data_IF_967287473139
#
_entry.id   IF_967287473139
#
_cell.length_a   1.000
_cell.length_b   1.000
_cell.length_c   1.000
_cell.angle_alpha   90.00
_cell.angle_beta   90.00
_cell.angle_gamma   90.00
#
_symmetry.space_group_name_H-M   'P 1'
#
loop_
_entity.id
_entity.type
_entity.pdbx_description
1 polymer ?
#
# COMPACT_ATOMS: atom_id res chain seq x y z
N UNK A 1 -3.11 -9.27 5.70
CA UNK A 1 -3.61 -9.53 6.82
C UNK A 1 -3.16 -7.76 7.25
N UNK A 2 -1.75 -7.51 8.21
CA UNK A 2 -0.68 -6.60 8.61
C UNK A 2 -1.13 -5.56 7.79
N UNK A 3 -0.99 -5.30 6.78
CA UNK A 3 -1.39 -3.89 6.18
C UNK A 3 -2.57 -3.69 6.28
N UNK A 4 -3.30 -4.26 6.19
CA UNK A 4 -5.00 -3.91 6.44
C UNK A 4 -5.48 -3.31 7.82
N UNK A 5 -4.65 -4.22 8.54
CA UNK A 5 -4.60 -3.37 10.12
C UNK A 5 -4.16 -2.35 10.03
N UNK A 6 -2.79 -2.09 9.53
CA UNK A 6 -2.15 -0.74 9.78
C UNK A 6 -3.08 0.64 8.97
N UNK A 7 -3.48 0.32 7.92
CA UNK A 7 -3.93 1.17 7.13
C UNK A 7 -5.66 1.49 7.84
N UNK A 8 -6.47 0.14 8.73
CA UNK A 8 -7.39 1.07 9.55
C UNK A 8 -6.95 1.92 10.57
N UNK A 9 -5.74 1.86 11.17
CA UNK A 9 -4.88 2.06 12.46
C UNK A 9 -4.79 3.37 12.09
N UNK A 10 -4.11 3.92 10.93
CA UNK A 10 -3.42 5.08 10.58
C UNK A 10 -5.12 6.11 10.30
N UNK A 11 -6.48 5.41 10.10
CA UNK A 11 -7.21 5.97 9.45
C UNK A 11 -8.40 6.41 11.35
N UNK A 12 -7.78 5.82 12.35
CA UNK A 12 -8.38 6.34 13.23
C UNK A 12 -9.21 5.29 13.63
N UNK A 13 -8.97 4.07 13.45
CA UNK A 13 -9.76 2.45 13.72
C UNK A 13 -9.38 2.26 14.94
N UNK A 14 -9.29 1.81 15.91
CA UNK A 14 -9.38 0.42 16.80
C UNK A 14 -9.56 -0.62 16.19
N UNK A 15 -8.62 -1.74 16.78
CA UNK A 15 -8.45 -2.82 15.28
C UNK A 15 -7.63 -4.12 16.13
N UNK A 16 -9.08 -4.79 16.50
CA UNK A 16 -8.77 -6.23 17.39
C UNK A 16 -8.80 -7.08 16.64
N UNK A 17 -7.65 -7.97 15.99
CA UNK A 17 -8.12 -8.74 15.47
C UNK A 17 -8.26 -10.43 15.67
N UNK A 18 -9.47 -11.34 15.40
CA UNK A 18 -9.51 -12.24 15.24
C UNK A 18 -8.62 -13.61 15.39
N UNK A 19 -8.06 -13.46 16.68
CA UNK A 19 -6.76 -14.67 17.48
C UNK A 19 -7.34 -16.05 17.73
N UNK A 20 -8.03 -16.62 17.45
CA UNK A 20 -8.52 -17.95 17.71
C UNK A 20 -7.54 -18.85 17.66
N UNK A 21 -6.99 -19.95 19.19
CA UNK A 21 -6.18 -20.47 19.02
C UNK A 21 -6.93 -22.06 19.41
N UNK A 22 -8.40 -22.31 18.73
CA UNK A 22 -8.87 -23.33 18.95
C UNK A 22 -10.38 -23.66 18.16
N UNK A 23 -10.23 -23.80 16.75
CA UNK A 23 -11.33 -23.62 15.87
C UNK A 23 -10.90 -25.00 14.70
N UNK A 24 -11.39 -25.67 14.57
CA UNK A 24 -11.05 -26.99 13.40
C UNK A 24 -10.05 -26.54 12.50
N UNK A 25 -9.69 -27.20 11.84
CA UNK A 25 -8.11 -26.39 11.22
C UNK A 25 -8.56 -25.91 9.72
N UNK A 26 -9.98 -26.06 9.40
CA UNK A 26 -10.11 -25.00 8.09
C UNK A 26 -11.26 -24.22 9.00
N UNK A 27 -12.04 -24.06 9.88
CA UNK A 27 -12.25 -22.54 10.36
C UNK A 27 -11.63 -22.05 11.32
N UNK A 28 -10.32 -22.41 11.58
CA UNK A 28 -9.42 -21.55 12.21
C UNK A 28 -8.56 -20.61 10.85
N UNK A 29 -8.13 -21.07 9.78
CA UNK A 29 -7.96 -20.71 8.49
C UNK A 29 -8.59 -19.69 7.87
N UNK A 30 -9.90 -19.71 8.13
CA UNK A 30 -10.96 -18.86 7.87
C UNK A 30 -11.09 -17.92 8.75
N UNK A 31 -11.02 -18.03 9.91
CA UNK A 31 -11.95 -17.12 10.53
C UNK A 31 -10.18 -15.95 11.34
N UNK A 32 -9.51 -16.46 11.25
CA UNK A 32 -7.82 -16.05 11.61
C UNK A 32 -7.30 -14.72 10.38
N UNK A 33 -8.44 -14.92 9.57
CA UNK A 33 -8.10 -13.61 8.43
C UNK A 33 -9.23 -12.41 8.63
N UNK A 34 -9.72 -12.29 10.13
CA UNK A 34 -10.85 -11.12 10.20
C UNK A 34 -10.19 -10.15 11.10
N UNK A 35 -10.24 -8.92 11.25
CA UNK A 35 -10.54 -8.09 11.88
C UNK A 35 -11.91 -7.28 12.33
N UNK A 36 -11.96 -7.08 13.29
CA UNK A 36 -13.01 -5.97 13.83
C UNK A 36 -12.59 -4.93 13.76
N UNK A 37 -13.08 -3.72 13.69
CA UNK A 37 -12.96 -2.24 13.34
C UNK A 37 -13.73 -1.57 13.76
N UNK A 38 -13.52 -0.32 14.76
CA UNK A 38 -14.57 0.24 15.06
C UNK A 38 -13.54 2.35 15.46
N UNK A 39 -14.71 3.43 14.69
CA UNK A 39 -14.11 4.37 15.00
C UNK A 39 -13.72 4.72 16.53
N UNK A 40 -12.94 5.42 16.95
CA UNK A 40 -13.32 6.03 18.41
C UNK A 40 -13.87 7.70 18.00
N UNK A 41 -14.34 8.21 16.83
CA UNK A 41 -15.01 9.40 16.47
C UNK A 41 -16.00 8.96 16.03
N UNK A 42 -17.21 9.85 15.64
CA UNK A 42 -18.78 9.20 15.37
C UNK A 42 -18.21 9.15 13.53
N UNK A 43 -18.82 8.28 12.80
CA UNK A 43 -18.44 8.59 11.54
C UNK A 43 -19.30 9.79 10.92
N UNK A 44 -18.14 9.96 9.79
CA UNK A 44 -19.09 11.08 8.45
C UNK A 44 -20.33 10.90 8.29
N UNK A 45 -21.27 11.69 8.34
CA UNK A 45 -22.93 11.53 7.62
C UNK A 45 -22.79 10.90 6.53
N UNK A 46 -23.05 10.46 5.66
CA UNK A 46 -23.50 8.91 4.11
C UNK A 46 -22.96 8.06 4.61
N UNK A 47 -24.09 6.93 3.02
CA UNK A 47 -23.56 5.83 3.12
C UNK A 47 -22.61 5.33 2.24
N UNK A 48 -21.69 4.71 2.30
CA UNK A 48 -20.56 4.63 1.00
C UNK A 48 -20.72 3.77 0.26
N UNK A 49 -20.59 4.23 -0.87
CA UNK A 49 -20.58 2.51 -2.12
C UNK A 49 -20.09 1.55 -1.64
N UNK A 50 -20.80 0.77 -2.04
CA UNK A 50 -20.18 -0.99 -1.76
C UNK A 50 -18.92 -0.82 -2.48
N UNK A 51 -18.50 -0.19 -3.19
CA UNK A 51 -16.99 -0.35 -4.00
C UNK A 51 -16.14 0.86 -3.12
N UNK A 52 -15.60 1.05 -1.97
CA UNK A 52 -14.52 1.74 -1.05
C UNK A 52 -13.72 2.54 -1.45
N UNK A 53 -13.87 4.20 -2.10
CA UNK A 53 -12.80 4.67 -2.13
C UNK A 53 -11.97 5.18 -1.04
N UNK A 54 -10.72 5.85 -1.55
CA UNK A 54 -9.90 6.61 -0.64
C UNK A 54 -11.18 7.76 0.27
N UNK A 55 -11.01 7.75 1.30
CA UNK A 55 -11.52 8.50 2.44
C UNK A 55 -12.73 8.10 2.82
N UNK A 56 -14.02 6.85 2.06
CA UNK A 56 -15.03 6.42 2.07
C UNK A 56 -15.13 5.87 3.56
N UNK A 57 -13.99 5.40 3.82
CA UNK A 57 -13.82 4.55 4.87
C UNK A 57 -14.25 5.40 6.09
N UNK A 58 -14.02 6.76 6.28
CA UNK A 58 -14.48 7.51 7.51
C UNK A 58 -15.83 7.53 7.39
N UNK A 59 -16.97 6.94 6.72
CA UNK A 59 -18.04 6.85 7.02
C UNK A 59 -18.54 5.53 7.77
N UNK A 60 -17.69 5.05 7.93
CA UNK A 60 -17.87 3.41 8.58
C UNK A 60 -17.39 3.95 9.59
N UNK A 61 -18.44 3.49 11.14
CA UNK A 61 -18.34 3.32 11.91
C UNK A 61 -17.98 2.48 12.67
N UNK A 62 -18.40 0.85 12.49
CA UNK A 62 -17.30 -0.50 12.61
C UNK A 62 -18.20 -1.28 11.91
N UNK A 63 -17.04 -1.99 11.35
CA UNK A 63 -17.00 -3.13 10.47
C UNK A 63 -16.05 -4.32 10.86
N UNK A 64 -16.98 -5.55 10.61
CA UNK A 64 -15.71 -6.75 10.49
C UNK A 64 -15.32 -6.43 9.15
N UNK A 65 -14.23 -7.09 9.08
CA UNK A 65 -13.20 -6.71 7.88
C UNK A 65 -12.56 -8.06 7.43
N UNK A 66 -12.93 -8.54 6.52
CA UNK A 66 -11.88 -10.09 6.24
C UNK A 66 -10.94 -9.55 4.71
N UNK A 67 -9.54 -10.31 5.04
CA UNK A 67 -8.87 -9.82 4.46
C UNK A 67 -8.26 -10.85 3.27
N UNK A 68 -8.73 -10.91 2.37
CA UNK A 68 -8.29 -11.93 1.20
C UNK A 68 -7.56 -11.88 -0.02
N UNK A 69 -6.66 -12.22 0.56
CA UNK A 69 -5.73 -11.73 -0.42
C UNK A 69 -5.08 -13.02 -1.52
N UNK A 70 -6.07 -12.77 -2.72
CA UNK A 70 -6.20 -13.75 -3.81
C UNK A 70 -4.35 -13.39 -4.58
N UNK A 71 -3.82 -14.47 -4.80
CA UNK A 71 -2.62 -14.08 -5.39
C UNK A 71 -2.67 -13.20 -6.89
N UNK A 72 -2.27 -11.94 -6.71
CA UNK A 72 -2.47 -10.83 -7.46
C UNK A 72 -2.94 -11.07 -8.88
N UNK A 73 -3.70 -11.94 -8.87
CA UNK A 73 -4.89 -11.81 -9.99
C UNK A 73 -6.34 -11.14 -9.45
N UNK A 74 -6.64 -10.39 -11.03
CA UNK A 74 -8.09 -9.79 -11.04
C UNK A 74 -9.31 -10.61 -10.83
N UNK A 75 -10.02 -10.22 -9.98
CA UNK A 75 -11.38 -10.69 -9.28
C UNK A 75 -12.83 -10.65 -10.48
N UNK A 76 -12.99 -11.33 -11.29
CA UNK A 76 -13.79 -11.66 -11.70
C UNK A 76 -15.23 -12.16 -11.25
N UNK A 77 -16.44 -11.60 -11.87
CA UNK A 77 -17.68 -12.11 -11.59
C UNK A 77 -17.86 -13.70 -11.51
N UNK A 78 -17.52 -14.45 -12.19
CA UNK A 78 -17.47 -15.93 -12.48
C UNK A 78 -17.06 -16.15 -11.82
N UNK A 79 -15.34 -15.72 -10.60
CA UNK A 79 -14.83 -16.44 -9.94
C UNK A 79 -15.50 -16.11 -8.60
N UNK A 80 -16.54 -15.03 -8.57
CA UNK A 80 -17.20 -15.42 -7.35
C UNK A 80 -18.27 -16.00 -7.45
N UNK A 81 -19.08 -16.27 -8.17
CA UNK A 81 -19.71 -17.29 -8.47
C UNK A 81 -19.74 -18.37 -8.27
N UNK A 82 -18.67 -18.97 -9.05
CA UNK A 82 -17.10 -20.35 -8.95
C UNK A 82 -17.12 -20.42 -7.16
N UNK A 83 -16.66 -19.71 -6.44
CA UNK A 83 -16.00 -19.81 -5.47
C UNK A 83 -17.23 -19.44 -4.20
N UNK A 84 -17.41 -20.86 -3.74
CA UNK A 84 -18.38 -20.73 -2.38
C UNK A 84 -17.30 -19.43 -1.07
N UNK A 85 -16.43 -19.95 -1.27
CA UNK A 85 -15.91 -19.24 -0.02
C UNK A 85 -16.29 -17.67 0.38
N UNK A 86 -16.44 -16.58 -0.90
CA UNK A 86 -17.21 -15.88 -0.89
C UNK A 86 -19.03 -15.18 -0.04
N UNK A 87 -19.55 -16.29 -0.22
CA UNK A 87 -20.74 -16.46 0.76
C UNK A 87 -20.09 -17.15 1.99
N UNK A 88 -19.22 -17.55 2.56
CA UNK A 88 -18.67 -17.59 3.92
C UNK A 88 -18.56 -16.41 4.75
N UNK A 89 -18.07 -15.22 4.05
CA UNK A 89 -17.72 -13.55 4.38
C UNK A 89 -18.61 -13.20 5.35
N UNK A 90 -20.08 -13.45 4.95
CA UNK A 90 -21.12 -12.57 5.54
C UNK A 90 -22.10 -14.04 6.08
N UNK A 91 -21.53 -14.88 6.55
CA UNK A 91 -22.11 -16.74 6.87
C UNK A 91 -22.51 -15.84 8.26
N UNK A 92 -23.52 -16.49 8.95
CA UNK A 92 -23.72 -16.87 10.79
C UNK A 92 -22.96 -16.73 11.26
N UNK A 93 -21.43 -17.27 10.95
CA UNK A 93 -20.59 -17.71 12.25
C UNK A 93 -20.04 -16.23 12.69
N UNK A 94 -19.66 -15.38 10.68
CA UNK A 94 -19.69 -14.50 11.72
C UNK A 94 -19.97 -13.56 11.80
N UNK A 95 -21.23 -13.27 11.91
CA UNK A 95 -22.18 -12.56 12.22
C UNK A 95 -22.52 -12.66 13.81
N UNK A 96 -22.57 -14.10 14.50
CA UNK A 96 -22.66 -13.94 15.64
C UNK A 96 -21.39 -13.71 16.25
N UNK A 97 -20.17 -13.65 15.98
CA UNK A 97 -18.83 -13.10 16.18
C UNK A 97 -19.27 -11.64 16.54
N UNK A 98 -19.18 -11.06 15.38
CA UNK A 98 -19.36 -9.65 15.26
C UNK A 98 -20.53 -9.11 16.80
N UNK A 99 -21.24 -9.51 16.77
CA UNK A 99 -22.74 -9.15 17.64
C UNK A 99 -21.77 -9.16 18.56
N UNK A 100 -21.49 -10.41 19.17
CA UNK A 100 -20.45 -10.84 20.76
C UNK A 100 -19.49 -9.39 20.32
N UNK A 101 -18.64 -9.10 19.50
CA UNK A 101 -17.69 -8.26 20.13
C UNK A 101 -18.47 -6.73 19.99
N UNK A 102 -19.61 -6.72 18.94
CA UNK A 102 -19.77 -5.36 18.98
C UNK A 102 -21.03 -5.24 20.23
N UNK A 103 -21.36 -6.01 20.52
CA UNK A 103 -22.37 -5.77 21.93
C UNK A 103 -23.61 -5.44 21.17
N UNK A 104 -24.42 -6.06 19.85
CA UNK A 104 -25.09 -5.73 19.39
C UNK A 104 -25.92 -4.67 18.87
N UNK A 105 -24.33 -3.49 18.64
CA UNK A 105 -24.61 -2.57 17.89
C UNK A 105 -24.78 -2.48 16.51
N UNK A 106 -25.09 -2.04 15.57
CA UNK A 106 -24.74 -1.84 13.99
C UNK A 106 -23.40 -1.66 13.57
N UNK A 107 -23.08 -2.26 12.31
CA UNK A 107 -21.53 -2.65 12.14
C UNK A 107 -21.76 -2.85 10.66
N UNK A 108 -20.65 -3.04 9.65
CA UNK A 108 -20.99 -3.08 8.24
C UNK A 108 -20.04 -4.46 7.96
N UNK A 109 -19.59 -5.08 6.86
CA UNK A 109 -18.89 -6.42 6.45
C UNK A 109 -18.20 -5.49 5.28
N UNK A 110 -16.75 -5.79 5.66
CA UNK A 110 -16.15 -5.07 4.70
C UNK A 110 -14.99 -6.51 4.38
N UNK A 111 -14.78 -6.87 3.01
CA UNK A 111 -14.05 -7.83 2.15
C UNK A 111 -12.95 -7.01 1.52
N UNK A 112 -11.72 -7.44 1.57
CA UNK A 112 -10.82 -6.34 0.80
C UNK A 112 -10.33 -7.66 -0.02
N UNK A 113 -10.23 -7.22 -1.48
CA UNK A 113 -10.19 -8.01 -2.53
C UNK A 113 -8.91 -7.86 -3.04
N UNK A 114 -7.71 -8.51 -3.61
CA UNK A 114 -6.72 -8.01 -4.76
C UNK A 114 -6.93 -6.85 -5.24
N UNK A 115 -7.62 -7.00 -6.86
CA UNK A 115 -7.76 -6.01 -7.82
C UNK A 115 -9.23 -6.53 -8.29
N UNK A 116 -10.18 -5.08 -8.70
CA UNK A 116 -11.27 -5.80 -9.85
C UNK A 116 -10.67 -5.87 -11.35
N UNK A 117 -11.41 -6.09 -12.18
CA UNK A 117 -11.84 -5.69 -13.55
C UNK A 117 -11.10 -4.70 -13.71
N UNK A 118 -10.01 -3.97 -14.94
CA UNK A 118 -10.22 -2.59 -15.40
C UNK A 118 -11.67 -2.20 -16.32
N UNK A 119 -12.45 -3.36 -16.63
CA UNK A 119 -13.62 -2.99 -17.35
C UNK A 119 -14.71 -2.56 -16.37
N UNK A 120 -15.09 -1.60 -16.84
CA UNK A 120 -15.99 -0.73 -15.55
C UNK A 120 -17.21 -1.76 -15.49
N UNK A 121 -18.21 -2.39 -16.39
CA UNK A 121 -19.15 -3.00 -16.29
C UNK A 121 -19.09 -4.27 -15.88
N UNK A 122 -17.69 -5.04 -16.10
CA UNK A 122 -17.32 -6.48 -15.11
C UNK A 122 -16.91 -6.38 -13.61
N UNK A 123 -16.67 -5.23 -13.24
CA UNK A 123 -16.09 -4.35 -11.87
C UNK A 123 -17.78 -4.48 -11.31
N UNK A 124 -18.70 -3.66 -11.75
CA UNK A 124 -19.76 -3.39 -11.40
C UNK A 124 -20.61 -4.63 -10.88
N UNK A 125 -20.79 -5.89 -11.60
CA UNK A 125 -21.04 -6.58 -11.87
C UNK A 125 -20.42 -7.29 -10.56
N UNK A 126 -19.33 -7.75 -10.38
CA UNK A 126 -18.73 -8.51 -9.63
C UNK A 126 -18.49 -8.09 -8.31
N UNK A 127 -18.68 -6.26 -8.02
CA UNK A 127 -19.27 -5.63 -6.46
C UNK A 127 -20.25 -5.97 -6.52
N UNK A 128 -21.34 -5.47 -7.38
CA UNK A 128 -23.53 -6.33 -7.21
C UNK A 128 -22.92 -8.02 -6.84
N UNK A 129 -22.11 -8.67 -7.30
CA UNK A 129 -22.40 -10.56 -7.09
C UNK A 129 -21.84 -10.34 -5.52
N UNK A 130 -20.55 -9.34 -5.15
CA UNK A 130 -20.44 -9.91 -3.87
C UNK A 130 -21.18 -9.16 -2.83
N UNK A 131 -22.26 -7.67 -3.10
CA UNK A 131 -23.06 -7.11 -2.36
C UNK A 131 -24.44 -7.92 -2.00
N UNK A 132 -24.69 -8.80 -3.05
CA UNK A 132 -25.92 -9.89 -3.06
C UNK A 132 -25.74 -11.23 -2.15
N UNK A 133 -24.12 -11.19 -1.56
CA UNK A 133 -23.65 -12.32 -0.91
C UNK A 133 -23.86 -11.87 0.54
N UNK A 134 -24.29 -10.62 1.26
CA UNK A 134 -24.44 -9.76 1.95
C UNK A 134 -23.28 -9.49 2.76
N UNK A 135 -22.04 -8.87 1.72
CA UNK A 135 -20.88 -7.68 1.92
C UNK A 135 -21.37 -6.79 1.92
N UNK A 136 -21.14 -5.77 3.14
CA UNK A 136 -21.75 -4.26 2.02
C UNK A 136 -20.72 -3.60 1.96
N UNK A 137 -19.60 -3.46 2.36
CA UNK A 137 -18.68 -3.16 0.67
C UNK A 137 -17.30 -4.28 0.96
N UNK A 138 -16.55 -3.38 -0.37
CA UNK A 138 -15.43 -3.95 -0.71
C UNK A 138 -13.77 -2.95 -0.96
N UNK A 139 -12.82 -3.45 -0.63
CA UNK A 139 -12.00 -2.40 -0.61
C UNK A 139 -10.56 -3.48 -1.14
N UNK A 140 -10.26 -2.64 -2.63
CA UNK A 140 -9.03 -3.17 -3.50
C UNK A 140 -7.96 -3.06 -2.16
N UNK A 141 -7.22 -3.81 -2.64
CA UNK A 141 -5.42 -3.80 -1.79
C UNK A 141 -4.77 -2.70 -2.61
N UNK A 142 -4.74 -2.36 -3.67
CA UNK A 142 -4.19 -1.03 -4.29
C UNK A 142 -4.26 0.02 -3.38
N UNK A 143 -5.46 0.55 -3.06
CA UNK A 143 -6.55 1.06 -2.45
C UNK A 143 -5.78 1.34 -0.90
N UNK A 144 -5.60 0.60 -0.44
CA UNK A 144 -5.10 0.39 0.95
C UNK A 144 -3.50 0.68 0.79
N UNK A 145 -3.23 -0.14 -0.02
CA UNK A 145 -1.64 0.46 0.04
C UNK A 145 -1.24 2.11 -0.92
N UNK A 146 -2.33 2.43 -1.53
CA UNK A 146 -1.98 3.76 -1.80
C UNK A 146 -2.36 4.44 -0.65
N UNK A 147 -3.34 4.48 -0.15
CA UNK A 147 -3.71 5.30 1.23
C UNK A 147 -2.54 5.50 2.73
N UNK A 148 -1.94 4.04 2.64
CA UNK A 148 -1.18 3.97 3.65
C UNK A 148 0.08 4.84 2.81
N UNK A 149 0.32 4.76 1.70
CA UNK A 149 1.80 5.40 0.62
C UNK A 149 1.01 7.07 1.01
N UNK A 150 -0.27 7.82 1.42
CA UNK A 150 -0.26 8.79 1.72
C UNK A 150 0.03 9.61 2.75
N UNK A 151 -0.43 8.63 3.74
CA UNK A 151 -0.61 9.41 5.22
C UNK A 151 0.86 8.49 5.74
N UNK A 152 1.86 7.83 5.37
CA UNK A 152 3.12 7.72 6.13
C UNK A 152 3.69 9.28 5.99
N UNK A 153 4.45 10.22 6.84
CA UNK A 153 5.22 10.74 6.79
C UNK A 153 6.35 10.35 6.58
N UNK A 154 7.53 10.64 5.79
CA UNK A 154 8.90 10.62 5.86
C UNK A 154 9.77 11.31 6.93
N UNK A 155 8.81 11.82 7.93
CA UNK A 155 9.41 12.74 9.18
C UNK A 155 8.86 12.15 9.73
N UNK A 156 7.92 11.09 10.08
CA UNK A 156 6.74 10.76 11.46
C UNK A 156 7.81 9.61 11.89
N UNK A 157 7.13 9.08 13.14
CA UNK A 157 7.43 8.19 13.91
C UNK A 157 6.53 6.93 14.38
N UNK A 158 6.97 5.65 13.78
CA UNK A 158 6.30 4.63 13.64
C UNK A 158 6.99 3.53 14.63
N UNK A 159 7.57 3.65 15.34
CA UNK A 159 8.26 3.11 16.10
C UNK A 159 7.84 1.66 16.39
N UNK A 160 6.11 1.64 16.72
CA UNK A 160 5.61 0.27 17.09
C UNK A 160 5.44 -0.88 15.60
N UNK A 161 5.75 0.23 14.43
CA UNK A 161 5.34 -1.00 13.08
C UNK A 161 6.79 -0.67 11.97
N UNK A 162 7.55 -2.24 11.88
CA UNK A 162 8.36 -1.84 11.19
C UNK A 162 8.12 -1.70 9.54
N UNK A 163 6.88 -2.30 9.21
CA UNK A 163 6.41 -1.91 7.75
C UNK A 163 6.09 -0.37 7.53
N UNK A 164 5.32 0.36 8.10
CA UNK A 164 4.87 1.77 8.21
C UNK A 164 6.63 2.11 8.16
N UNK A 165 7.31 1.81 9.43
CA UNK A 165 9.18 2.63 9.24
C UNK A 165 9.76 2.25 7.98
N UNK A 166 9.69 1.41 7.18
CA UNK A 166 10.11 0.79 6.10
C UNK A 166 9.64 1.68 4.81
N UNK A 167 8.27 1.55 5.03
CA UNK A 167 7.85 2.68 4.25
C UNK A 167 8.35 3.99 4.01
N UNK A 168 8.07 4.33 6.13
CA UNK A 168 8.56 5.84 6.18
C UNK A 168 10.31 5.77 5.21
N UNK A 169 10.91 5.19 5.47
CA UNK A 169 12.61 4.99 5.19
C UNK A 169 12.51 4.86 3.26
N UNK A 170 11.31 4.48 3.15
CA UNK A 170 12.00 4.20 1.23
C UNK A 170 11.23 5.98 1.26
N UNK A 171 9.97 6.53 1.77
CA UNK A 171 9.84 8.04 1.08
C UNK A 171 11.02 8.51 1.63
N UNK A 172 11.73 8.50 2.71
CA UNK A 172 12.63 9.76 2.99
C UNK A 172 14.02 9.68 1.93
N UNK A 173 14.06 8.35 1.28
CA UNK A 173 15.68 8.21 0.03
C UNK A 173 15.02 8.11 -0.96
N UNK A 174 13.53 9.08 -1.47
CA UNK A 174 13.14 8.95 -2.80
C UNK A 174 12.51 7.77 -3.34
N UNK A 175 12.39 6.67 -2.90
CA UNK A 175 12.25 4.86 -3.33
C UNK A 175 10.75 5.12 -3.88
N UNK A 176 10.35 6.13 -3.31
CA UNK A 176 8.54 5.92 -3.99
C UNK A 176 8.72 7.48 -4.08
N UNK A 177 8.34 7.46 -5.20
CA UNK A 177 7.96 8.89 -5.58
C UNK A 177 6.49 8.91 -5.99
N UNK A 178 5.93 9.77 -5.19
CA UNK A 178 4.32 10.06 -5.51
C UNK A 178 4.18 10.04 -7.08
N UNK A 179 3.32 9.22 -7.30
CA UNK A 179 2.65 8.88 -9.06
C UNK A 179 2.30 10.72 -9.27
N UNK A 180 3.01 12.09 -9.51
CA UNK A 180 2.84 12.63 -9.78
C UNK A 180 3.71 12.69 -11.63
N UNK A 181 2.93 12.63 -12.24
CA UNK A 181 3.04 12.48 -13.46
C UNK A 181 4.30 12.70 -14.04
N UNK A 182 5.43 11.58 -14.19
CA UNK A 182 7.07 12.23 -15.02
C UNK A 182 6.87 11.56 -16.25
N UNK A 183 6.14 12.94 -16.39
CA UNK A 183 6.57 13.15 -18.15
C UNK A 183 8.58 13.97 -17.73
N UNK A 184 8.97 13.03 -17.63
CA UNK A 184 10.20 13.39 -18.34
C UNK A 184 11.24 14.21 -17.81
N UNK A 185 11.58 13.96 -16.74
CA UNK A 185 12.96 14.27 -16.68
C UNK A 185 14.00 13.36 -16.20
N UNK A 186 15.31 13.76 -16.90
CA UNK A 186 16.72 12.72 -16.79
C UNK A 186 17.16 12.66 -15.03
N UNK A 187 16.99 11.53 -14.72
CA UNK A 187 17.33 11.20 -13.37
C UNK A 187 18.59 12.03 -13.08
N UNK A 188 18.74 13.12 -12.03
CA UNK A 188 19.87 13.57 -11.45
C UNK A 188 20.59 12.64 -11.09
N UNK A 189 21.56 12.22 -11.13
CA UNK A 189 22.89 11.40 -10.26
C UNK A 189 22.99 12.15 -8.66
N UNK A 190 22.76 11.38 -7.61
CA UNK A 190 23.57 12.10 -6.57
C UNK A 190 25.21 12.40 -6.80
N UNK A 191 25.50 13.38 -6.67
CA UNK A 191 26.52 14.16 -7.04
C UNK A 191 27.58 13.34 -6.69
N UNK A 192 28.71 12.45 -7.32
CA UNK A 192 29.84 11.38 -7.69
C UNK A 192 30.68 13.49 -6.95
N UNK A 193 31.52 12.79 -6.31
CA UNK A 193 32.91 13.65 -5.90
C UNK A 193 33.43 14.25 -7.00
N UNK A 194 33.01 15.82 -7.40
CA UNK A 194 34.13 15.99 -8.66
C UNK A 194 35.40 16.21 -8.47
N UNK A 195 36.04 15.46 -9.01
CA UNK A 195 37.70 15.27 -8.80
C UNK A 195 38.11 16.82 -9.44
N UNK A 196 38.83 17.72 -8.90
CA UNK A 196 39.22 18.96 -9.30
C UNK A 196 40.29 18.64 -10.74
N UNK A 197 40.11 19.67 -11.68
CA UNK A 197 41.34 19.07 -12.73
C UNK A 197 42.20 19.10 -12.59
N UNK A 198 42.92 17.77 -12.55
CA UNK A 198 44.47 17.89 -12.44
C UNK A 198 44.79 18.34 -14.38
N UNK A 199 46.06 19.10 -13.97
CA UNK A 199 46.38 19.93 -14.62
C UNK A 199 46.80 19.12 -16.15
N UNK A 200 47.16 19.35 -17.38
CA UNK A 200 48.23 19.51 -18.23
C UNK A 200 48.17 17.88 -18.96
N UNK A 201 47.52 17.82 -20.19
CA UNK A 201 47.85 16.99 -21.04
C UNK A 201 48.83 17.84 -21.93
N UNK A 202 49.55 17.18 -21.53
CA UNK A 202 51.18 17.36 -22.47
C UNK A 202 51.35 16.64 -23.84
N UNK A 203 50.95 17.37 -24.92
CA UNK A 203 51.23 16.51 -26.40
C UNK A 203 52.64 16.34 -26.62
N UNK A 204 53.65 15.44 -26.78
CA UNK A 204 55.05 15.47 -27.25
C UNK A 204 54.71 15.69 -29.17
N UNK A 205 55.08 16.33 -29.30
CA UNK A 205 55.58 16.76 -30.67
C UNK A 205 56.63 17.44 -30.89
N UNK A 206 57.97 16.90 -31.73
CA UNK A 206 59.00 18.03 -32.15
C UNK A 206 59.47 18.75 -31.44
N UNK A 207 60.77 18.33 -31.24
CA UNK A 207 62.08 19.42 -30.72
C UNK A 207 62.36 19.52 -32.39
N UNK A 208 62.47 20.61 -32.92
CA UNK A 208 63.10 21.20 -34.25
C UNK A 208 64.19 22.50 -33.94
N UNK A 209 65.47 22.10 -34.47
CA UNK A 209 66.74 22.67 -34.21
C UNK A 209 66.89 23.54 -34.66
N UNK A 210 67.08 25.13 -33.98
CA UNK A 210 68.20 26.16 -34.55
C UNK A 210 67.67 27.09 -33.79
N UNK A 211 68.53 28.16 -33.01
CA UNK A 211 69.36 29.27 -32.41
C UNK A 211 69.93 29.47 -31.32
N UNK A 212 71.43 29.16 -31.53
CA UNK A 212 72.52 29.69 -31.30
C UNK A 212 72.65 31.20 -30.71
N UNK A 213 73.33 31.11 -29.61
CA UNK A 213 74.05 32.60 -29.43
C UNK A 213 75.43 31.38 -27.88
N UNK A 214 76.43 31.48 -28.46
CA UNK A 214 77.69 31.44 -27.43
C UNK A 214 78.05 33.25 -27.81
N UNK A 215 78.55 33.74 -26.78
CA UNK A 215 79.86 33.55 -25.83
C UNK A 215 80.25 33.79 -24.62
N UNK A 216 81.29 34.43 -24.05
CA UNK A 216 82.42 33.35 -23.38
C UNK A 216 83.58 32.93 -22.67
N UNK A 217 84.04 32.28 -21.74
CA UNK A 217 85.65 32.03 -21.55
C UNK A 217 85.71 32.69 -19.76
N UNK A 218 86.12 31.88 -19.22
CA UNK A 218 87.22 31.73 -18.32
C UNK A 218 87.78 30.56 -17.93
N UNK A 219 89.27 29.93 -18.93
CA UNK A 219 90.35 29.36 -18.08
C UNK A 219 90.18 28.68 -16.96
#
# INVERSE_FOLDING_TARGET
>A
MQLAREFFELNLFYVLPHWQFDTGQQDAEYLGSLLFVEQHRRSLPGEPECLLRVGDIKSVQRAVVEVRAWHADRLYPSVIEANPIFARVASQTTRNLAESIFEGEEYKIILVVSEFSSAPARRDQAVQALHALGIHHVLEFPTILAEILRLVSAQGSYAPSYTLQTIRLLKRYDFIRLQQLELFFPALRPDAPVLPPGEGTITPDEYDINEMIIPPGAE
#
